data_IF_379545329371
#
_entry.id   IF_379545329371
#
_cell.length_a   1.000
_cell.length_b   1.000
_cell.length_c   1.000
_cell.angle_alpha   90.00
_cell.angle_beta   90.00
_cell.angle_gamma   90.00
#
_symmetry.space_group_name_H-M   'P 1'
#
loop_
_entity.id
_entity.type
_entity.pdbx_description
1 polymer ?
#
# COMPACT_ATOMS: atom_id res chain seq x y z
N UNK A 1 -6.57 13.62 -15.15
CA UNK A 1 -5.83 13.08 -14.01
C UNK A 1 -6.51 12.28 -13.24
N UNK A 2 -6.31 10.60 -12.83
CA UNK A 2 -7.24 10.28 -11.40
C UNK A 2 -6.84 11.10 -10.47
N UNK A 3 -7.25 11.20 -9.11
CA UNK A 3 -7.16 11.82 -8.35
C UNK A 3 -7.20 10.80 -7.09
N UNK A 4 -6.60 10.04 -6.02
CA UNK A 4 -6.97 9.38 -5.54
C UNK A 4 -6.80 9.79 -4.02
N UNK A 5 -7.73 10.04 -3.12
CA UNK A 5 -7.52 10.49 -1.38
C UNK A 5 -7.58 9.14 -1.00
N UNK A 6 -6.07 9.35 0.02
CA UNK A 6 -6.31 8.15 1.20
C UNK A 6 -7.17 8.12 2.23
N UNK A 7 -7.90 7.91 2.24
CA UNK A 7 -8.75 7.47 3.78
C UNK A 7 -8.61 6.38 4.87
N UNK A 8 -8.29 5.64 4.38
CA UNK A 8 -7.61 4.67 5.30
C UNK A 8 -6.61 3.85 5.19
N UNK A 9 -5.86 3.61 6.72
CA UNK A 9 -4.79 2.76 6.96
C UNK A 9 -5.41 1.84 8.05
N UNK A 10 -5.38 0.44 7.93
CA UNK A 10 -5.46 -0.84 8.82
C UNK A 10 -4.19 -1.10 8.98
N UNK A 11 -3.67 -0.65 10.29
CA UNK A 11 -2.39 -1.68 10.75
C UNK A 11 -2.45 -3.22 10.86
N UNK A 12 -1.44 -3.91 10.16
CA UNK A 12 -2.01 -5.59 10.14
C UNK A 12 -0.88 -6.25 10.43
N UNK A 13 -0.99 -7.21 11.79
CA UNK A 13 0.20 -8.33 12.54
C UNK A 13 -0.34 -9.48 11.77
N UNK A 14 1.22 -9.66 10.98
CA UNK A 14 1.22 -10.94 10.05
C UNK A 14 0.94 -11.87 10.49
N UNK A 15 0.26 -12.67 11.34
CA UNK A 15 0.23 -13.78 11.69
C UNK A 15 -1.13 -14.45 11.17
N UNK A 16 -1.29 -15.50 10.76
CA UNK A 16 -2.69 -16.67 9.97
C UNK A 16 -3.06 -15.99 9.26
N UNK A 17 -2.82 -14.39 8.60
CA UNK A 17 -3.36 -13.79 7.68
C UNK A 17 -2.92 -14.23 5.74
N UNK A 18 -4.07 -14.59 5.25
CA UNK A 18 -4.37 -14.42 3.87
C UNK A 18 -4.49 -13.11 3.01
N UNK A 19 -3.41 -12.27 2.59
CA UNK A 19 -3.37 -11.45 1.68
C UNK A 19 -4.27 -11.25 0.67
N UNK A 20 -4.74 -12.16 -0.27
CA UNK A 20 -5.85 -12.25 -0.90
C UNK A 20 -7.09 -12.19 -0.62
N UNK A 21 -7.74 -12.62 0.83
CA UNK A 21 -8.33 -12.34 1.60
C UNK A 21 -8.29 -11.02 2.34
N UNK A 22 -7.69 -10.63 2.59
CA UNK A 22 -7.54 -9.12 3.22
C UNK A 22 -7.61 -8.19 2.28
N UNK A 23 -7.00 -8.40 1.11
CA UNK A 23 -7.76 -7.17 -0.54
C UNK A 23 -8.47 -7.48 -1.20
N UNK A 24 -9.26 -8.81 -0.67
CA UNK A 24 -10.23 -8.85 -1.29
C UNK A 24 -9.96 -9.35 -2.72
N UNK A 25 -8.65 -9.78 -3.24
CA UNK A 25 -8.16 -9.70 -4.55
C UNK A 25 -7.19 -11.18 -5.05
N UNK A 26 -7.73 -12.05 -5.82
CA UNK A 26 -7.12 -13.19 -6.40
C UNK A 26 -5.47 -12.68 -6.87
N UNK A 27 -4.57 -13.53 -6.32
CA UNK A 27 -3.45 -13.18 -6.44
C UNK A 27 -2.43 -13.38 -7.60
N UNK A 28 -3.32 -13.94 -8.90
CA UNK A 28 -2.73 -13.67 -10.01
C UNK A 28 -3.51 -12.21 -10.43
N UNK A 29 -4.33 -11.35 -9.48
CA UNK A 29 -4.85 -9.98 -10.06
C UNK A 29 -3.76 -9.09 -9.13
N UNK A 30 -2.92 -9.50 -8.46
CA UNK A 30 -1.71 -8.23 -7.72
C UNK A 30 -1.11 -8.29 -8.36
N UNK A 31 -0.08 -7.21 -8.59
CA UNK A 31 0.76 -6.92 -8.77
C UNK A 31 1.90 -6.19 -7.86
N UNK A 32 2.89 -6.81 -7.95
CA UNK A 32 4.02 -5.94 -7.51
C UNK A 32 4.61 -4.40 -7.77
N UNK A 33 4.93 -3.57 -6.91
CA UNK A 33 4.53 -2.18 -7.21
C UNK A 33 5.91 -1.29 -6.08
N UNK A 34 6.48 -0.40 -6.50
CA UNK A 34 7.19 0.55 -5.72
C UNK A 34 8.66 0.71 -6.12
N UNK A 35 9.31 1.37 -5.65
CA UNK A 35 10.71 2.26 -5.82
C UNK A 35 11.83 1.21 -5.96
N UNK A 36 11.52 0.29 -5.32
CA UNK A 36 12.82 -0.74 -4.84
C UNK A 36 12.67 -1.99 -5.30
N UNK A 37 11.65 -2.12 -6.41
CA UNK A 37 11.52 -3.61 -7.10
C UNK A 37 12.52 -3.85 -7.71
N UNK A 38 13.70 -3.20 -8.50
CA UNK A 38 14.51 -3.33 -9.62
C UNK A 38 15.99 -3.53 -8.10
N UNK A 39 16.05 -3.17 -7.10
CA UNK A 39 16.74 -3.91 -6.21
C UNK A 39 16.48 -4.74 -5.98
N UNK A 40 15.70 -5.33 -5.24
CA UNK A 40 14.62 -6.41 -4.58
C UNK A 40 14.96 -7.72 -6.07
N UNK A 41 15.00 -7.21 -7.11
CA UNK A 41 15.10 -8.13 -8.46
C UNK A 41 13.79 -9.01 -8.40
N UNK A 42 12.45 -8.48 -7.74
CA UNK A 42 11.59 -8.92 -7.94
C UNK A 42 10.97 -9.20 -9.34
N UNK A 43 10.95 -10.53 -9.56
CA UNK A 43 10.04 -11.05 -10.67
C UNK A 43 8.97 -12.24 -10.72
N UNK A 44 7.60 -12.11 -11.15
CA UNK A 44 7.16 -13.10 -11.05
C UNK A 44 5.74 -12.33 -10.55
N UNK A 45 4.57 -13.77 -10.05
CA UNK A 45 3.73 -13.19 -9.47
C UNK A 45 3.57 -12.89 -8.40
N UNK A 46 2.59 -12.50 -7.75
CA UNK A 46 2.41 -12.48 -6.35
C UNK A 46 2.08 -13.79 -5.69
N UNK A 47 2.63 -13.69 -4.25
CA UNK A 47 2.28 -14.93 -3.97
C UNK A 47 2.27 -15.01 -2.42
N UNK A 48 1.14 -15.55 -1.27
CA UNK A 48 0.97 -15.68 0.11
C UNK A 48 2.27 -15.54 0.27
N UNK A 49 3.25 -16.68 0.18
CA UNK A 49 4.73 -16.57 0.83
C UNK A 49 5.31 -16.08 0.62
N UNK A 50 5.39 -15.26 -0.70
CA UNK A 50 6.56 -13.97 -0.78
C UNK A 50 5.87 -12.97 0.09
N UNK A 51 4.80 -12.24 0.05
CA UNK A 51 4.04 -11.39 0.84
C UNK A 51 4.40 -11.43 1.83
N UNK A 52 4.56 -12.78 2.80
CA UNK A 52 4.94 -12.93 4.11
C UNK A 52 6.12 -12.36 4.50
N UNK A 53 6.83 -13.07 3.52
CA UNK A 53 8.52 -13.20 4.02
C UNK A 53 8.87 -11.74 3.88
N UNK A 54 8.68 -10.78 3.16
CA UNK A 54 8.77 -9.25 2.89
C UNK A 54 7.77 -8.45 4.43
N UNK A 55 6.70 -8.99 4.65
CA UNK A 55 5.64 -8.48 5.54
C UNK A 55 6.57 -8.87 7.41
N UNK A 56 6.88 -10.10 6.97
CA UNK A 56 8.26 -10.67 7.88
C UNK A 56 9.61 -10.05 8.13
N UNK A 57 9.83 -9.15 7.17
CA UNK A 57 10.93 -8.58 6.66
C UNK A 57 12.00 -9.34 6.45
N UNK A 58 11.72 -10.42 5.98
CA UNK A 58 12.66 -11.51 5.01
C UNK A 58 13.05 -11.09 3.74
N UNK A 59 14.00 -11.47 3.13
CA UNK A 59 14.34 -10.83 1.52
C UNK A 59 14.65 -9.60 1.30
N UNK A 60 15.06 -8.96 1.90
CA UNK A 60 15.77 -7.26 1.82
C UNK A 60 17.31 -7.85 1.68
N UNK A 61 17.85 -7.88 0.52
CA UNK A 61 18.96 -7.56 0.06
C UNK A 61 19.88 -8.78 0.77
N UNK A 62 19.71 -9.40 1.58
CA UNK A 62 20.79 -10.33 2.69
C UNK A 62 21.30 -9.92 3.49
N UNK A 63 19.71 -9.22 4.30
CA UNK A 63 19.81 -8.98 5.56
C UNK A 63 18.91 -9.74 6.32
N UNK A 64 19.66 -11.19 6.64
CA UNK A 64 18.60 -12.17 7.72
C UNK A 64 18.22 -11.36 8.99
N UNK A 65 16.63 -10.92 8.84
CA UNK A 65 16.17 -10.59 9.82
C UNK A 65 16.28 -8.72 10.33
N UNK A 66 15.75 -8.22 9.78
CA UNK A 66 15.61 -6.60 10.25
C UNK A 66 14.74 -6.59 11.63
N UNK A 67 13.85 -7.86 12.18
CA UNK A 67 13.29 -8.15 13.08
C UNK A 67 13.64 -9.13 14.21
N UNK A 68 15.07 -9.68 14.41
CA UNK A 68 15.88 -10.13 15.81
C UNK A 68 15.97 -9.15 16.71
N UNK A 69 15.25 -9.12 18.02
CA UNK A 69 15.07 -8.54 18.79
C UNK A 69 14.00 -7.82 19.39
N UNK A 70 13.10 -7.34 18.47
CA UNK A 70 11.95 -6.61 19.00
C UNK A 70 10.76 -7.18 18.86
N UNK A 71 9.45 -7.20 19.85
CA UNK A 71 8.44 -7.71 18.99
C UNK A 71 8.00 -8.02 18.36
N UNK A 72 8.32 -8.42 17.06
CA UNK A 72 7.58 -8.72 16.02
C UNK A 72 6.62 -8.97 15.98
N UNK A 73 5.70 -9.71 16.84
CA UNK A 73 4.05 -9.89 17.11
C UNK A 73 3.77 -9.08 17.67
N UNK A 74 4.02 -7.60 18.30
CA UNK A 74 3.48 -6.39 18.68
C UNK A 74 3.25 -5.50 17.34
N UNK A 75 3.59 -5.57 16.22
CA UNK A 75 4.24 -4.69 15.22
C UNK A 75 3.81 -4.87 14.10
N UNK A 76 3.03 -3.65 13.38
CA UNK A 76 2.57 -3.90 11.89
C UNK A 76 3.34 -4.22 11.24
N UNK A 77 3.55 -5.48 10.23
CA UNK A 77 3.68 -6.08 9.41
C UNK A 77 3.99 -5.28 7.90
N UNK A 78 2.66 -4.17 7.97
CA UNK A 78 2.24 -3.65 6.99
C UNK A 78 0.83 -3.08 6.86
N UNK A 79 0.27 -2.36 5.72
CA UNK A 79 -0.93 -1.40 5.62
C UNK A 79 -1.79 -1.79 4.88
N UNK A 80 -2.86 -2.04 5.31
CA UNK A 80 -4.12 -2.62 4.41
C UNK A 80 -4.40 -0.41 4.03
N UNK A 81 -4.39 -0.06 2.78
CA UNK A 81 -4.46 0.66 2.39
C UNK A 81 -5.60 1.64 1.44
N UNK A 82 -6.70 2.01 1.34
CA UNK A 82 -7.83 2.12 0.58
C UNK A 82 -7.76 3.05 -0.01
N UNK A 83 -8.17 3.77 -1.23
CA UNK A 83 -8.16 4.74 -2.20
C UNK A 83 -10.00 4.42 -2.34
N UNK A 84 -10.62 5.97 -2.18
CA UNK A 84 -11.55 6.06 -2.81
C UNK A 84 -11.77 6.07 -4.24
N UNK A 85 -12.25 6.02 -4.92
CA UNK A 85 -12.70 5.54 -6.48
C UNK A 85 -13.45 7.40 -6.87
N UNK A 86 -12.61 7.76 -7.74
CA UNK A 86 -13.56 9.05 -8.47
C UNK A 86 -15.14 9.02 -8.09
N UNK A 87 -16.11 9.85 -8.20
CA UNK A 87 -17.34 9.26 -8.50
C UNK A 87 -17.52 9.34 -10.07
N UNK A 88 -18.15 8.24 -10.36
CA UNK A 88 -18.82 8.33 -11.63
C UNK A 88 -18.08 7.38 -12.29
N UNK A 89 -16.72 6.65 -11.52
CA UNK A 89 -15.44 5.73 -12.24
C UNK A 89 -16.22 4.12 -12.46
N UNK A 90 -17.58 4.09 -11.79
CA UNK A 90 -17.46 2.56 -11.88
C UNK A 90 -18.52 2.51 -12.90
N UNK A 91 -19.67 3.55 -12.95
CA UNK A 91 -19.98 3.53 -14.41
C UNK A 91 -19.86 3.65 -15.63
N UNK A 92 -18.38 4.38 -15.58
CA UNK A 92 -17.84 4.86 -16.88
C UNK A 92 -16.83 3.76 -17.28
N UNK A 93 -16.55 2.62 -16.26
CA UNK A 93 -15.85 1.42 -16.21
C UNK A 93 -17.18 0.30 -16.71
N UNK A 94 -17.90 0.17 -16.20
CA UNK A 94 -19.15 -0.18 -16.62
C UNK A 94 -19.54 -0.14 -18.31
N UNK A 95 -19.41 1.05 -18.57
CA UNK A 95 -19.93 1.48 -20.08
C UNK A 95 -19.12 1.03 -21.33
N UNK A 96 -17.65 1.45 -20.65
CA UNK A 96 -16.25 1.52 -21.29
C UNK A 96 -16.72 -0.06 -22.28
N UNK A 97 -16.49 0.00 -23.29
CA UNK A 97 -15.62 -1.60 -24.75
C UNK A 97 -14.56 -1.85 -23.46
N UNK A 98 -13.83 -2.71 -24.55
CA UNK A 98 -12.99 -3.58 -23.93
C UNK A 98 -11.67 -3.19 -23.49
N UNK A 99 -11.47 -2.17 -24.97
CA UNK A 99 -10.26 -1.52 -25.22
C UNK A 99 -10.09 -0.11 -24.05
N UNK A 100 -11.29 0.60 -23.58
CA UNK A 100 -11.80 1.66 -22.94
C UNK A 100 -11.28 1.04 -21.39
N UNK A 101 -12.15 -0.37 -20.92
CA UNK A 101 -11.74 -0.77 -19.56
C UNK A 101 -10.54 -1.37 -19.31
N UNK A 102 -9.62 -1.74 -20.35
CA UNK A 102 -8.12 -1.71 -20.21
C UNK A 102 -7.94 -0.56 -19.69
N UNK A 103 -7.51 0.46 -20.61
CA UNK A 103 -7.35 1.84 -20.27
C UNK A 103 -7.07 2.52 -18.98
N UNK A 104 -8.66 2.45 -18.77
CA UNK A 104 -9.21 3.08 -17.29
C UNK A 104 -8.26 2.56 -16.58
N UNK A 105 -8.56 0.78 -16.13
CA UNK A 105 -7.57 -0.21 -15.01
C UNK A 105 -6.50 0.29 -15.67
N UNK A 106 -5.90 0.51 -16.43
CA UNK A 106 -4.45 0.59 -16.39
C UNK A 106 -3.83 2.24 -15.62
N UNK A 107 -4.35 3.22 -16.14
CA UNK A 107 -4.52 4.16 -15.77
C UNK A 107 -5.06 4.72 -13.98
N UNK A 108 -5.62 4.01 -13.43
CA UNK A 108 -6.43 3.08 -11.82
C UNK A 108 -4.85 3.26 -11.31
N UNK A 109 -4.63 2.06 -12.07
CA UNK A 109 -3.42 1.19 -11.65
C UNK A 109 -2.18 2.26 -11.57
N UNK A 110 -2.20 3.21 -12.31
CA UNK A 110 -1.05 4.16 -12.52
C UNK A 110 -0.91 5.16 -10.94
N UNK A 111 -2.60 5.43 -11.17
CA UNK A 111 -2.57 6.40 -9.98
C UNK A 111 -2.37 5.86 -8.76
N UNK A 112 -2.81 4.61 -8.45
CA UNK A 112 -2.62 4.11 -7.50
C UNK A 112 -1.15 4.24 -6.83
N UNK A 113 -0.59 3.76 -7.79
CA UNK A 113 0.90 3.27 -7.27
C UNK A 113 1.90 5.14 -7.92
N UNK A 114 1.18 5.61 -7.89
CA UNK A 114 1.10 7.27 -7.56
C UNK A 114 1.02 7.50 -6.07
N UNK A 115 0.18 7.07 -5.77
CA UNK A 115 -0.32 7.58 -4.36
C UNK A 115 0.38 6.84 -3.41
N UNK A 116 0.45 5.49 -3.51
CA UNK A 116 1.67 4.85 -2.42
C UNK A 116 3.07 5.01 -2.58
N UNK A 117 3.47 5.68 -3.35
CA UNK A 117 4.95 6.16 -3.30
C UNK A 117 4.76 7.78 -2.67
N UNK A 118 3.47 8.51 -3.18
CA UNK A 118 3.85 10.02 -2.55
C UNK A 118 3.00 9.96 -0.81
N UNK A 119 2.85 8.65 -0.19
CA UNK A 119 2.94 8.23 1.56
C UNK A 119 4.34 7.89 1.85
N UNK A 120 4.95 7.20 1.01
CA UNK A 120 6.30 6.74 1.56
C UNK A 120 7.61 7.88 0.89
N UNK A 121 7.85 8.62 -0.24
CA UNK A 121 8.39 9.71 -0.82
C UNK A 121 8.51 10.83 0.39
N UNK A 122 7.75 10.90 1.65
CA UNK A 122 7.79 12.03 2.55
C UNK A 122 9.32 11.70 3.48
N UNK A 123 10.02 10.86 3.21
CA UNK A 123 11.33 10.99 3.32
C UNK A 123 12.47 10.60 2.52
N UNK A 124 12.19 10.36 0.95
CA UNK A 124 13.17 10.03 0.30
C UNK A 124 13.30 8.28 0.88
N UNK A 125 12.62 7.86 0.97
CA UNK A 125 12.34 6.23 1.38
C UNK A 125 12.18 5.62 -0.18
N UNK A 126 12.76 4.32 -0.24
CA UNK A 126 12.21 3.28 -1.23
C UNK A 126 11.46 2.24 -0.58
N UNK A 127 10.10 2.05 -1.37
CA UNK A 127 9.30 1.50 -0.45
C UNK A 127 9.14 -0.11 -1.39
N UNK A 128 8.40 -0.86 -0.71
CA UNK A 128 7.97 -2.29 -1.87
C UNK A 128 6.12 -2.11 -1.35
N UNK A 129 5.38 -2.46 -2.62
CA UNK A 129 3.52 -2.38 -2.24
C UNK A 129 3.30 -3.29 -3.30
N UNK A 130 2.35 -3.86 -2.73
CA UNK A 130 1.02 -4.80 -3.98
C UNK A 130 -0.47 -3.78 -4.34
N UNK A 131 -0.07 -3.75 -5.97
CA UNK A 131 -1.73 -3.13 -6.04
C UNK A 131 -2.81 -4.02 -6.61
N UNK A 132 -4.05 -3.81 -6.14
CA UNK A 132 -4.60 -4.86 -6.72
C UNK A 132 -5.86 -4.14 -8.02
N UNK A 133 -5.88 -4.73 -8.98
CA UNK A 133 -6.81 -3.96 -9.87
C UNK A 133 -8.53 -4.58 -9.56
N UNK A 134 -8.67 -5.22 -8.46
CA UNK A 134 -10.08 -5.33 -8.02
C UNK A 134 -10.88 -3.85 -7.63
N UNK A 135 -11.93 -4.12 -7.95
CA UNK A 135 -13.28 -2.90 -7.57
C UNK A 135 -13.99 -3.18 -6.62
N UNK A 136 -13.87 -2.43 -5.03
CA UNK A 136 -14.72 -3.05 -4.00
C UNK A 136 -15.80 -1.76 -4.33
N UNK A 137 -16.79 -2.00 -4.84
CA UNK A 137 -17.61 -0.72 -5.09
C UNK A 137 -17.01 0.53 -5.12
N UNK A 138 -16.85 1.45 -4.17
CA UNK A 138 -16.37 2.92 -4.93
C UNK A 138 -14.74 2.71 -4.42
N UNK A 139 -14.48 1.97 -4.03
CA UNK A 139 -13.07 1.60 -2.81
C UNK A 139 -11.94 0.66 -3.86
N UNK A 140 -10.60 0.88 -3.65
CA UNK A 140 -9.68 -0.01 -3.80
C UNK A 140 -8.47 -0.54 -2.70
N UNK A 141 -8.87 -1.61 -2.71
CA UNK A 141 -7.49 -1.92 -1.62
C UNK A 141 -6.29 -2.59 -1.77
N UNK A 142 -5.06 -1.78 -1.34
CA UNK A 142 -3.68 -2.06 -1.74
C UNK A 142 -3.30 -2.71 -0.39
N UNK A 143 -1.60 -3.25 -0.77
CA UNK A 143 -1.07 -3.21 0.77
C UNK A 143 0.77 -2.79 0.50
N UNK A 144 0.75 -1.88 1.54
CA UNK A 144 2.07 -1.16 1.22
C UNK A 144 3.21 -1.90 2.55
N UNK A 145 3.73 -2.37 2.31
CA UNK A 145 5.51 -2.90 3.68
C UNK A 145 5.43 -1.87 4.28
N UNK A 146 5.76 -2.45 5.86
CA UNK A 146 6.04 -1.45 6.86
C UNK A 146 8.07 -1.60 6.72
N UNK A 147 8.21 -1.76 5.26
CA UNK A 147 9.57 -1.64 5.81
C UNK A 147 10.16 -1.04 3.93
N UNK A 148 10.95 -0.37 4.05
CA UNK A 148 11.45 0.66 3.01
C UNK A 148 13.01 0.98 3.29
N UNK A 149 13.60 1.05 2.17
CA UNK A 149 15.04 0.94 2.09
C UNK A 149 15.13 2.87 2.01
N UNK A 150 16.05 3.34 3.50
CA UNK A 150 16.78 4.86 3.62
C UNK A 150 17.50 4.97 2.14
N UNK A 151 18.02 6.38 1.91
CA UNK A 151 18.58 7.03 0.77
C UNK A 151 20.15 6.20 1.07
N UNK A 152 20.41 6.04 2.19
CA UNK A 152 21.64 5.36 2.63
C UNK A 152 22.25 3.87 2.13
N UNK A 153 20.88 3.62 1.59
CA UNK A 153 20.98 1.63 1.14
C UNK A 153 20.34 1.31 2.93
N UNK A 154 20.03 1.51 4.13
CA UNK A 154 19.48 1.42 5.13
C UNK A 154 18.05 0.37 4.48
N UNK A 155 17.52 -1.00 4.78
CA UNK A 155 16.25 -0.67 5.38
C UNK A 155 15.88 -0.57 6.58
N UNK A 156 14.84 0.28 6.53
CA UNK A 156 14.31 0.30 8.10
C UNK A 156 12.84 -0.23 7.93
N UNK A 157 11.89 0.20 9.45
CA UNK A 157 10.74 -0.12 9.27
C UNK A 157 10.40 1.10 9.10
N UNK A 158 9.16 1.67 8.21
CA UNK A 158 8.35 2.74 8.06
C UNK A 158 7.66 2.74 9.88
N UNK A 159 8.20 3.15 10.77
CA UNK A 159 7.83 3.28 12.07
C UNK A 159 6.17 4.87 11.79
N UNK A 160 6.09 4.92 12.71
CA UNK A 160 4.82 6.56 12.94
C UNK A 160 5.36 7.22 11.98
N UNK A 161 6.50 7.67 11.49
CA UNK A 161 6.68 8.59 10.60
C UNK A 161 5.33 8.42 9.34
N UNK A 162 4.81 7.60 9.06
CA UNK A 162 3.62 7.69 7.92
C UNK A 162 2.43 8.04 8.29
N UNK A 163 2.33 8.53 9.71
CA UNK A 163 1.50 8.43 10.82
C UNK A 163 0.82 10.12 10.43
N UNK A 164 2.23 11.00 10.12
CA UNK A 164 1.53 12.60 10.07
C UNK A 164 1.48 12.92 9.15
N UNK A 165 1.71 11.99 7.50
CA UNK A 165 1.67 12.30 6.60
C UNK A 165 -0.05 12.63 5.72
N UNK A 166 -0.86 12.58 6.73
CA UNK A 166 -2.62 12.36 6.16
C UNK A 166 -3.10 13.96 6.64
N UNK A 167 -2.55 14.83 6.85
CA UNK A 167 -2.92 16.00 7.01
C UNK A 167 -2.66 16.64 5.84
N UNK A 168 -3.90 17.77 5.23
CA UNK A 168 -3.32 19.19 4.55
C UNK A 168 -2.28 19.84 4.84
N UNK A 169 -1.68 20.35 3.79
CA UNK A 169 -0.31 21.55 4.69
C UNK A 169 -1.08 22.32 5.39
N UNK A 170 0.22 22.30 6.45
CA UNK A 170 -0.16 23.20 7.56
C UNK A 170 -0.05 24.84 6.90
N UNK A 171 -1.55 24.85 6.76
CA UNK A 171 -1.94 26.47 6.28
C UNK A 171 -1.87 26.73 8.03
N UNK A 172 -1.37 27.96 8.73
CA UNK A 172 -0.87 28.63 9.82
C UNK A 172 -2.60 29.07 9.98
N UNK A 173 -3.27 28.08 11.28
CA UNK A 173 -4.07 28.66 12.45
C UNK A 173 -4.67 27.50 13.10
N UNK A 174 -4.92 27.25 14.60
CA UNK A 174 -5.68 27.29 14.99
C UNK A 174 -6.46 25.97 15.72
N UNK A 175 -6.08 25.07 16.61
CA UNK A 175 -6.97 24.08 17.62
C UNK A 175 -7.63 23.27 17.61
N UNK A 176 -7.25 22.12 17.68
CA UNK A 176 -8.10 21.00 18.63
C UNK A 176 -8.49 19.86 17.79
N UNK A 177 -7.74 18.64 17.88
CA UNK A 177 -8.27 17.91 18.87
C UNK A 177 -9.05 16.54 17.76
N UNK A 178 -8.77 15.39 17.81
CA UNK A 178 -9.57 14.35 17.50
C UNK A 178 -8.98 13.52 16.45
N UNK A 179 -8.46 12.00 17.49
CA UNK A 179 -8.42 11.28 16.58
C UNK A 179 -9.55 10.35 16.19
N UNK A 180 -9.61 10.37 14.56
CA UNK A 180 -10.82 9.62 13.65
C UNK A 180 -10.25 8.60 13.36
N UNK A 181 -10.28 7.01 13.89
CA UNK A 181 -10.54 5.89 13.81
C UNK A 181 -11.78 5.82 12.76
N UNK A 182 -11.49 5.83 11.58
CA UNK A 182 -12.82 5.51 10.73
C UNK A 182 -12.86 4.00 10.35
N UNK A 183 -13.55 3.34 10.91
CA UNK A 183 -14.29 1.71 10.81
C UNK A 183 -14.37 1.81 9.00
N UNK A 184 -13.44 1.24 8.84
CA UNK A 184 -14.05 0.14 6.89
C UNK A 184 -14.78 -0.67 7.54
N UNK A 185 -15.63 -0.52 7.50
CA UNK A 185 -16.55 -1.97 7.52
C UNK A 185 -17.62 -1.50 5.90
N UNK A 186 -17.18 -2.46 5.20
CA UNK A 186 -17.64 -3.27 3.91
C UNK A 186 -17.47 -2.60 2.85
#
# INVERSE_FOLDING_TARGET
>A
MIDLSCLCRQDIIAHGISFSALLGTPLDRLRWGGSCLSVLKLRGQVTEQAMRRFALGQDFDGIQQLWEGAAHYESAAGYRVGFRLPEGFIDELAMADAEQRDLLRFAHLRAVGRALLSLACQRDHQVLFVASDRLGGDWTHHWLFATACAPDGTWERLTEALRVGLGPAPDRQGHLGGVALLNCSE
#
